data_IF_668293525260
#
_entry.id   IF_668293525260
#
_cell.length_a   1.000
_cell.length_b   1.000
_cell.length_c   1.000
_cell.angle_alpha   90.00
_cell.angle_beta   90.00
_cell.angle_gamma   90.00
#
_symmetry.space_group_name_H-M   'P 1'
#
loop_
_entity.id
_entity.type
_entity.pdbx_description
1 polymer ?
#
# COMPACT_ATOMS: atom_id res chain seq x y z
N UNK A 1 -9.21 -28.99 21.47
CA UNK A 1 -9.25 -27.57 22.44
C UNK A 1 -9.55 -26.51 20.47
N UNK A 2 -10.61 -25.65 20.74
CA UNK A 2 -11.08 -25.27 19.55
C UNK A 2 -10.03 -23.92 19.47
N UNK A 3 -9.14 -23.63 18.53
CA UNK A 3 -8.60 -22.64 18.71
C UNK A 3 -9.66 -21.33 18.26
N UNK A 4 -9.14 -20.06 18.23
CA UNK A 4 -9.34 -18.24 18.14
C UNK A 4 -9.29 -17.91 17.05
N UNK A 5 -10.31 -17.98 16.45
CA UNK A 5 -10.49 -16.96 14.67
C UNK A 5 -10.00 -15.48 14.59
N UNK A 6 -10.02 -14.96 16.31
CA UNK A 6 -9.74 -13.54 16.75
C UNK A 6 -8.04 -13.45 17.35
N UNK A 7 -7.64 -12.64 17.51
CA UNK A 7 -6.55 -11.73 17.85
C UNK A 7 -6.52 -11.20 19.26
N UNK A 8 -5.56 -11.15 20.25
CA UNK A 8 -5.94 -10.75 21.45
C UNK A 8 -5.86 -9.11 20.95
N UNK A 9 -6.45 -8.28 22.14
CA UNK A 9 -6.89 -7.33 22.13
C UNK A 9 -5.37 -5.89 21.93
N UNK A 10 -4.47 -6.72 22.86
CA UNK A 10 -3.18 -6.37 22.69
C UNK A 10 -1.89 -6.51 22.00
N UNK A 11 -2.33 -7.25 20.85
CA UNK A 11 -1.61 -7.42 19.80
C UNK A 11 -0.62 -6.63 19.27
N UNK A 12 -0.93 -5.54 18.94
CA UNK A 12 0.07 -4.60 18.22
C UNK A 12 0.92 -4.20 19.40
N UNK A 13 0.44 -3.87 20.44
CA UNK A 13 1.81 -3.76 21.60
C UNK A 13 2.37 -4.54 21.56
N UNK A 14 1.97 -6.05 21.27
CA UNK A 14 2.99 -7.24 21.78
C UNK A 14 4.19 -7.25 20.33
N UNK A 15 3.81 -6.86 18.98
CA UNK A 15 4.60 -7.01 18.10
C UNK A 15 5.74 -5.81 18.14
N UNK A 16 4.84 -4.38 18.75
CA UNK A 16 5.89 -2.98 18.49
C UNK A 16 6.91 -3.50 19.54
N UNK A 17 6.91 -4.30 20.75
CA UNK A 17 7.55 -4.20 21.98
C UNK A 17 8.83 -5.11 21.03
N UNK A 18 8.81 -6.36 19.90
CA UNK A 18 9.92 -6.86 18.95
C UNK A 18 9.64 -7.97 19.79
N UNK A 19 9.05 -8.33 21.12
CA UNK A 19 9.05 -9.70 21.58
C UNK A 19 8.25 -11.20 20.96
N UNK A 20 9.48 -11.51 20.36
CA UNK A 20 8.93 -12.93 19.45
C UNK A 20 7.96 -13.82 20.29
N UNK A 21 8.94 -14.35 21.93
CA UNK A 21 8.32 -15.02 22.90
C UNK A 21 7.08 -14.55 23.46
N UNK A 22 6.57 -13.61 23.71
CA UNK A 22 5.34 -12.94 23.97
C UNK A 22 4.53 -12.96 23.23
N UNK A 23 4.48 -12.58 22.01
CA UNK A 23 4.18 -12.95 20.21
C UNK A 23 3.52 -14.31 20.68
N UNK A 24 4.42 -15.30 20.58
CA UNK A 24 4.59 -16.42 20.38
C UNK A 24 3.29 -17.09 21.49
N UNK A 25 3.24 -16.78 22.74
CA UNK A 25 1.99 -16.84 23.80
C UNK A 25 1.34 -16.73 23.72
N UNK A 26 1.18 -15.71 22.76
CA UNK A 26 -0.31 -14.69 23.08
C UNK A 26 -1.05 -15.21 21.58
N UNK A 27 -0.55 -15.76 20.46
CA UNK A 27 -0.98 -16.23 19.38
C UNK A 27 -1.22 -17.92 19.68
N UNK A 28 -0.81 -18.32 20.47
CA UNK A 28 -0.60 -19.93 21.27
C UNK A 28 -2.01 -20.79 20.33
N UNK A 29 -2.73 -19.89 20.65
CA UNK A 29 -4.55 -20.61 20.84
C UNK A 29 -5.00 -19.91 19.79
N UNK A 30 -4.60 -19.08 18.73
CA UNK A 30 -5.14 -18.59 17.71
C UNK A 30 -4.54 -19.26 16.29
N UNK A 31 -6.00 -19.55 15.52
CA UNK A 31 -6.17 -20.12 14.21
C UNK A 31 -4.67 -19.29 13.48
N UNK A 32 -3.85 -19.62 12.28
CA UNK A 32 -3.28 -18.80 11.32
C UNK A 32 -4.25 -18.29 10.10
N UNK A 33 -3.91 -17.17 10.09
CA UNK A 33 -4.80 -16.15 9.80
C UNK A 33 -5.58 -15.39 10.43
N UNK A 34 -5.37 -15.52 12.15
CA UNK A 34 -6.69 -14.85 12.99
C UNK A 34 -6.43 -13.47 12.74
N UNK A 35 -7.40 -12.54 12.75
CA UNK A 35 -7.60 -11.37 12.41
C UNK A 35 -8.19 -10.50 14.50
N UNK A 36 -7.69 -9.07 13.93
CA UNK A 36 -7.94 -8.61 15.23
C UNK A 36 -9.54 -7.61 15.05
N UNK A 37 -10.64 -8.12 16.08
CA UNK A 37 -11.58 -7.73 16.19
C UNK A 37 -11.72 -6.65 16.15
N UNK A 38 -11.34 -5.68 16.83
CA UNK A 38 -11.11 -4.30 17.23
C UNK A 38 -11.38 -3.60 16.39
N UNK A 39 -10.26 -3.75 14.89
CA UNK A 39 -9.97 -3.47 13.47
C UNK A 39 -11.61 -3.75 12.70
N UNK A 40 -12.18 -2.40 12.35
CA UNK A 40 -12.93 -2.17 11.30
C UNK A 40 -12.52 -2.99 10.01
N UNK A 41 -11.17 -3.11 9.65
CA UNK A 41 -10.15 -3.12 8.23
C UNK A 41 -10.02 -5.51 8.94
N UNK A 42 -10.13 -6.25 9.76
CA UNK A 42 -9.73 -7.26 10.10
C UNK A 42 -8.47 -7.65 9.95
N UNK A 43 -7.29 -6.79 10.15
CA UNK A 43 -6.10 -6.76 10.12
C UNK A 43 -5.38 -8.50 10.51
N UNK A 44 -5.18 -8.90 10.13
CA UNK A 44 -4.40 -9.93 10.12
C UNK A 44 -2.85 -9.85 10.94
N UNK A 45 -1.79 -10.80 11.74
CA UNK A 45 -0.81 -10.90 12.26
C UNK A 45 -0.01 -10.03 10.96
N UNK A 46 0.25 -10.63 10.13
CA UNK A 46 1.08 -10.14 8.95
C UNK A 46 0.70 -8.48 8.12
N UNK A 47 -0.42 -7.87 8.72
CA UNK A 47 -0.33 -6.47 8.20
C UNK A 47 0.04 -5.07 9.09
N UNK A 48 0.14 -5.88 10.87
CA UNK A 48 0.93 -4.97 11.32
C UNK A 48 2.59 -4.67 11.08
N UNK A 49 3.38 -3.55 11.22
CA UNK A 49 4.58 -3.10 11.14
C UNK A 49 5.21 -4.36 12.31
N UNK A 50 6.39 -4.75 11.67
CA UNK A 50 6.76 -5.51 13.09
C UNK A 50 8.53 -5.82 12.17
N UNK A 51 9.10 -6.27 12.92
CA UNK A 51 10.75 -6.30 12.99
C UNK A 51 11.12 -7.82 11.81
N UNK A 52 12.02 -7.65 11.63
CA UNK A 52 11.97 -9.17 10.29
C UNK A 52 12.14 -10.27 11.23
N UNK A 53 12.26 -10.25 12.93
CA UNK A 53 12.50 -11.58 13.53
C UNK A 53 10.98 -11.81 14.04
N UNK A 54 10.07 -10.92 13.94
CA UNK A 54 8.50 -11.23 13.99
C UNK A 54 7.81 -11.98 12.90
N UNK A 55 8.35 -11.09 11.50
CA UNK A 55 7.98 -11.45 10.36
C UNK A 55 8.38 -12.74 10.12
N UNK A 56 9.78 -13.39 10.25
CA UNK A 56 10.25 -14.90 10.00
C UNK A 56 9.05 -15.68 10.70
N UNK A 57 8.83 -15.40 12.22
CA UNK A 57 8.61 -16.30 12.94
C UNK A 57 6.83 -16.06 12.27
N UNK A 58 6.15 -15.06 11.92
CA UNK A 58 4.72 -15.29 11.63
C UNK A 58 5.13 -16.32 10.24
N UNK A 59 5.63 -16.21 9.37
CA UNK A 59 5.64 -17.03 8.32
C UNK A 59 6.18 -18.54 8.59
N UNK A 60 7.38 -18.93 9.42
CA UNK A 60 7.55 -20.26 10.02
C UNK A 60 5.99 -20.81 10.96
N UNK A 61 5.36 -19.69 11.56
CA UNK A 61 4.14 -20.39 11.91
C UNK A 61 2.81 -20.64 10.93
N UNK A 62 3.27 -20.26 9.69
CA UNK A 62 2.45 -20.15 8.36
C UNK A 62 1.46 -19.21 8.53
N UNK A 63 1.59 -17.98 8.61
CA UNK A 63 1.14 -16.77 8.33
C UNK A 63 1.55 -16.42 7.04
N UNK A 64 0.33 -16.03 5.82
CA UNK A 64 0.82 -15.59 4.37
C UNK A 64 1.36 -14.51 4.19
N UNK A 65 2.13 -14.20 3.44
CA UNK A 65 2.98 -13.06 3.32
C UNK A 65 2.05 -11.70 2.41
N UNK A 66 1.32 -12.97 1.66
CA UNK A 66 0.11 -11.89 0.94
C UNK A 66 -1.02 -11.89 1.77
N UNK A 67 -1.51 -12.09 2.84
CA UNK A 67 -2.87 -11.87 3.61
C UNK A 67 -3.45 -11.00 3.19
N UNK A 68 -4.74 -11.32 3.22
CA UNK A 68 -5.55 -10.25 2.52
C UNK A 68 -6.89 -9.62 4.05
N UNK A 69 -6.71 -8.51 4.33
CA UNK A 69 -7.56 -7.96 4.93
C UNK A 69 -9.45 -7.50 4.54
N UNK A 70 -9.76 -6.93 5.17
CA UNK A 70 -11.29 -6.83 4.96
C UNK A 70 -11.81 -6.04 3.10
N UNK A 71 -10.56 -5.28 3.27
CA UNK A 71 -10.44 -4.50 1.70
C UNK A 71 -9.24 -4.96 1.20
N UNK A 72 -9.03 -6.43 0.97
CA UNK A 72 -8.15 -7.08 0.42
C UNK A 72 -7.18 -6.93 -0.24
N UNK A 73 -6.36 -5.76 1.03
CA UNK A 73 -5.28 -5.41 1.05
C UNK A 73 -4.20 -5.94 1.32
N UNK A 74 -3.09 -6.64 1.20
CA UNK A 74 -2.08 -6.93 1.56
C UNK A 74 -1.27 -6.34 2.58
N UNK A 75 -0.11 -6.98 3.52
CA UNK A 75 0.66 -6.35 4.40
C UNK A 75 1.42 -5.27 3.44
N UNK A 76 1.84 -5.40 1.90
CA UNK A 76 2.57 -4.17 1.57
C UNK A 76 1.96 -3.23 1.38
N UNK A 77 0.53 -2.58 1.62
CA UNK A 77 -0.30 -1.95 1.63
C UNK A 77 -0.85 -1.23 2.64
N UNK A 78 -0.39 -2.48 3.70
CA UNK A 78 -0.28 -1.57 5.45
C UNK A 78 0.79 -0.86 5.43
N UNK A 79 2.23 -1.45 5.07
CA UNK A 79 3.21 -0.84 5.06
C UNK A 79 3.17 0.59 4.58
N UNK A 80 2.68 0.95 3.51
CA UNK A 80 2.63 2.24 2.64
C UNK A 80 1.51 3.00 3.82
N UNK A 81 0.22 2.67 4.27
CA UNK A 81 -0.50 3.08 5.21
C UNK A 81 0.25 3.64 6.68
N UNK A 82 1.33 2.63 6.96
CA UNK A 82 1.65 2.73 8.49
C UNK A 82 2.86 3.86 8.04
N UNK A 83 3.13 4.07 6.68
CA UNK A 83 4.49 5.39 7.23
C UNK A 83 5.86 4.08 7.23
N UNK A 84 5.83 2.88 6.53
CA UNK A 84 6.77 1.98 7.04
C UNK A 84 7.32 1.31 5.24
N UNK A 85 8.15 1.98 4.84
CA UNK A 85 8.30 1.47 3.60
C UNK A 85 9.27 1.06 3.91
N UNK A 86 10.20 1.38 4.70
CA UNK A 86 12.13 1.14 5.40
C UNK A 86 11.63 -0.66 5.17
N UNK A 87 10.53 -1.32 5.51
CA UNK A 87 10.18 -2.70 5.64
C UNK A 87 9.49 -3.23 4.52
N UNK A 88 9.68 -3.09 3.38
CA UNK A 88 8.68 -3.22 2.31
C UNK A 88 9.29 -4.36 1.32
N UNK A 89 10.86 -3.79 1.06
CA UNK A 89 11.99 -5.09 0.59
C UNK A 89 12.31 -5.86 1.25
N UNK A 90 12.20 -6.00 2.55
CA UNK A 90 12.14 -7.45 3.54
C UNK A 90 11.27 -8.17 3.02
N UNK A 91 9.84 -7.44 2.93
CA UNK A 91 8.31 -8.38 2.49
C UNK A 91 8.69 -8.66 1.29
N UNK A 92 8.92 -8.64 0.07
CA UNK A 92 9.03 -8.83 -1.16
C UNK A 92 10.22 -9.64 -1.18
N UNK A 93 11.54 -9.94 -0.46
CA UNK A 93 12.65 -11.05 -0.59
C UNK A 93 11.93 -12.17 0.03
N UNK A 94 10.87 -11.94 0.98
CA UNK A 94 9.71 -13.25 1.91
C UNK A 94 8.54 -13.32 0.50
N UNK A 95 8.45 -12.88 -0.65
CA UNK A 95 7.51 -13.45 -1.40
C UNK A 95 6.24 -12.63 -1.31
N UNK A 96 6.07 -11.11 -1.29
CA UNK A 96 5.19 -10.20 -0.92
C UNK A 96 4.90 -9.87 -2.21
N UNK A 97 4.33 -9.75 -2.96
CA UNK A 97 3.35 -8.80 -3.78
C UNK A 97 3.51 -7.65 -4.01
N UNK A 98 4.36 -6.76 -3.85
CA UNK A 98 4.25 -4.96 -4.22
C UNK A 98 2.97 -5.06 -5.55
N UNK A 99 3.05 -5.36 -6.10
CA UNK A 99 1.70 -5.05 -7.14
C UNK A 99 0.57 -5.56 -7.23
N UNK A 100 -0.16 -6.22 -5.68
CA UNK A 100 -1.20 -6.58 -5.47
C UNK A 100 -2.48 -5.71 -5.59
N UNK A 101 -3.14 -5.94 -5.82
CA UNK A 101 -4.67 -5.25 -6.04
C UNK A 101 -5.40 -5.38 -4.88
N UNK A 102 -5.95 -4.41 -4.47
CA UNK A 102 -7.30 -4.26 -3.01
C UNK A 102 -8.46 -4.61 -3.97
N UNK A 103 -9.80 -4.17 -2.86
CA UNK A 103 -10.82 -3.87 -3.55
C UNK A 103 -11.24 -3.13 -3.94
N UNK A 104 -10.29 -1.96 -4.21
CA UNK A 104 -10.75 -0.59 -5.16
C UNK A 104 -9.83 -0.88 -6.23
N UNK A 105 -9.24 -1.99 -6.74
CA UNK A 105 -8.42 -2.22 -7.91
C UNK A 105 -6.92 -1.42 -7.97
N UNK A 106 -6.62 -0.91 -6.56
CA UNK A 106 -6.19 -0.23 -6.62
C UNK A 106 -4.56 -1.03 -5.84
N UNK A 107 -2.78 -0.95 -6.52
CA UNK A 107 -1.69 -1.29 -6.11
C UNK A 107 -1.43 -0.31 -4.97
N UNK A 108 -0.42 -0.72 -4.03
CA UNK A 108 0.15 0.21 -2.93
C UNK A 108 1.01 1.40 -3.49
N UNK A 109 1.45 1.36 -4.36
CA UNK A 109 1.82 2.19 -5.48
C UNK A 109 0.88 3.32 -5.48
N UNK A 110 -0.74 3.46 -5.60
CA UNK A 110 -1.61 4.51 -5.58
C UNK A 110 -1.20 5.27 -3.83
N UNK A 111 -1.38 4.23 -3.41
CA UNK A 111 -1.38 4.78 -1.58
C UNK A 111 0.01 6.00 -1.69
N UNK A 112 1.09 5.47 -2.35
CA UNK A 112 2.62 6.37 -2.20
C UNK A 112 2.09 7.79 -2.76
N UNK A 113 1.55 7.50 -3.98
CA UNK A 113 1.68 8.75 -4.65
C UNK A 113 0.34 9.71 -3.90
N UNK A 114 -0.57 9.17 -3.63
CA UNK A 114 -1.49 10.12 -2.40
C UNK A 114 -0.87 10.87 -1.93
N UNK A 115 0.28 10.61 -1.04
CA UNK A 115 1.30 11.23 -0.01
C UNK A 115 2.30 12.26 -1.03
N UNK A 116 2.27 11.77 -2.17
CA UNK A 116 3.00 13.56 -3.29
C UNK A 116 4.54 13.15 -2.66
N UNK A 117 5.04 12.41 -2.27
CA UNK A 117 6.56 12.49 -2.23
C UNK A 117 7.26 11.37 -3.25
N UNK A 118 7.75 12.36 -4.24
CA UNK A 118 8.64 11.93 -5.38
C UNK A 118 9.84 10.43 -4.97
N UNK A 119 10.43 10.53 -4.19
CA UNK A 119 11.47 9.50 -3.58
C UNK A 119 11.04 8.57 -2.56
N UNK A 120 9.99 8.68 -2.50
CA UNK A 120 8.92 7.22 -2.22
C UNK A 120 8.28 6.71 -2.96
N UNK A 121 7.73 7.11 -4.24
CA UNK A 121 7.10 6.93 -5.40
C UNK A 121 8.48 5.95 -6.45
N UNK A 122 9.39 6.53 -6.05
CA UNK A 122 10.93 6.06 -6.72
C UNK A 122 11.61 5.25 -6.46
N UNK A 123 11.28 4.69 -4.72
CA UNK A 123 11.87 3.88 -3.95
C UNK A 123 11.13 2.73 -4.57
N UNK A 124 9.45 2.31 -4.17
CA UNK A 124 8.51 1.58 -4.99
C UNK A 124 8.76 0.94 -6.43
N UNK A 125 8.99 2.23 -7.23
CA UNK A 125 9.29 1.45 -8.52
C UNK A 125 10.50 0.98 -8.61
N UNK A 126 11.37 1.56 -8.22
CA UNK A 126 13.25 0.91 -7.95
C UNK A 126 12.67 -0.56 -7.70
N UNK A 127 11.83 -1.32 -6.52
CA UNK A 127 11.68 -2.14 -5.79
C UNK A 127 10.53 -3.22 -6.76
N UNK A 128 10.03 -2.90 -7.82
CA UNK A 128 9.50 -3.29 -8.82
C UNK A 128 7.66 -2.93 -8.76
N UNK A 129 7.27 -1.46 -8.30
CA UNK A 129 6.45 -1.49 -8.36
C UNK A 129 5.74 -0.85 -9.70
N UNK A 130 4.78 -1.71 -10.96
CA UNK A 130 4.43 -1.10 -11.84
C UNK A 130 3.75 0.35 -11.89
N UNK A 131 4.55 1.16 -12.34
CA UNK A 131 3.44 2.51 -13.03
C UNK A 131 2.68 2.90 -13.67
N UNK A 132 2.33 1.76 -14.86
CA UNK A 132 1.12 1.88 -15.70
C UNK A 132 0.06 1.46 -15.50
N UNK A 133 -0.37 0.74 -14.06
CA UNK A 133 -1.41 0.20 -13.61
C UNK A 133 -2.21 1.06 -13.77
N UNK A 134 -3.51 0.90 -14.14
CA UNK A 134 -4.85 1.78 -14.36
C UNK A 134 -5.87 0.41 -12.98
N UNK A 135 -6.02 1.32 -12.00
CA UNK A 135 -7.27 0.80 -11.74
C UNK A 135 -8.91 1.12 -12.45
N UNK A 136 -9.27 -0.02 -11.89
CA UNK A 136 -10.90 0.09 -12.66
C UNK A 136 -11.99 -0.59 -11.47
N UNK A 137 -11.88 0.61 -10.15
CA UNK A 137 -13.05 0.70 -9.26
C UNK A 137 -14.14 0.91 -9.83
N UNK A 138 -15.25 -0.49 -9.27
CA UNK A 138 -16.35 -0.35 -9.52
C UNK A 138 -17.52 0.97 -9.15
N UNK A 139 -16.76 1.34 -7.85
CA UNK A 139 -17.18 2.80 -7.03
C UNK A 139 -16.60 4.17 -7.49
N UNK A 140 -14.98 3.66 -8.17
CA UNK A 140 -14.61 5.43 -8.15
C UNK A 140 -14.67 5.18 -9.94
N UNK A 141 -14.64 4.35 -10.67
CA UNK A 141 -14.39 4.19 -12.32
C UNK A 141 -12.99 4.13 -12.26
N UNK A 142 -12.13 4.25 -13.55
CA UNK A 142 -10.83 4.15 -13.91
C UNK A 142 -9.86 5.47 -13.67
N UNK A 143 -8.74 5.02 -12.88
CA UNK A 143 -8.13 5.91 -12.10
C UNK A 143 -6.69 5.25 -12.59
N UNK A 144 -5.87 6.60 -13.24
CA UNK A 144 -4.37 6.49 -13.27
C UNK A 144 -3.70 6.68 -12.65
N UNK A 145 -2.37 6.46 -11.96
CA UNK A 145 -1.67 6.95 -10.90
C UNK A 145 -1.00 8.50 -10.90
N UNK A 146 -1.26 8.99 -12.76
CA UNK A 146 -1.27 10.55 -13.00
C UNK A 146 -2.07 11.30 -12.16
N UNK A 147 -3.19 10.98 -13.11
CA UNK A 147 -4.95 11.30 -12.11
C UNK A 147 -4.74 11.24 -11.36
N UNK A 148 -4.36 10.42 -9.95
CA UNK A 148 -4.40 10.55 -8.78
C UNK A 148 -3.68 11.45 -7.95
N UNK A 149 -2.45 11.90 -8.80
CA UNK A 149 -1.76 13.00 -8.33
C UNK A 149 -2.46 14.72 -8.01
N UNK A 150 -3.91 14.30 -8.78
CA UNK A 150 -4.42 16.02 -9.50
C UNK A 150 -5.31 15.97 -7.97
N UNK A 151 -5.61 14.65 -7.01
CA UNK A 151 -6.52 14.24 -5.97
C UNK A 151 -6.82 15.48 -4.87
N UNK A 152 -5.75 16.06 -4.71
CA UNK A 152 -5.95 16.69 -3.29
C UNK A 152 -5.05 18.28 -4.01
N UNK A 153 -5.54 19.38 -3.82
CA UNK A 153 -5.20 21.03 -4.11
C UNK A 153 -5.09 21.46 -2.86
N UNK A 154 -3.86 21.60 -2.31
CA UNK A 154 -3.17 22.86 -1.77
C UNK A 154 -1.77 23.51 -2.48
N UNK A 155 -1.31 24.76 -3.04
CA UNK A 155 -0.06 25.31 -3.27
C UNK A 155 0.97 24.50 -3.67
N UNK A 156 1.57 24.07 -2.27
CA UNK A 156 2.38 23.09 -1.89
C UNK A 156 2.21 21.80 -2.53
N UNK A 157 1.27 21.12 -2.42
CA UNK A 157 1.10 19.04 -2.73
C UNK A 157 0.76 19.73 -4.61
N UNK A 158 0.92 21.11 -5.18
CA UNK A 158 0.77 21.11 -6.77
C UNK A 158 2.24 21.00 -7.59
N UNK A 159 2.82 21.82 -6.56
CA UNK A 159 4.54 21.29 -7.16
C UNK A 159 4.57 19.85 -6.89
N UNK A 160 4.81 19.30 -6.18
CA UNK A 160 4.89 17.72 -5.36
C UNK A 160 4.09 16.55 -6.22
N UNK A 161 3.05 17.39 -6.67
CA UNK A 161 1.99 16.47 -7.40
C UNK A 161 2.96 16.08 -9.32
N UNK A 162 3.42 17.48 -9.70
CA UNK A 162 3.96 17.62 -10.84
C UNK A 162 5.28 17.06 -11.04
N UNK A 163 5.75 16.80 -9.60
CA UNK A 163 7.20 16.07 -9.48
C UNK A 163 6.99 14.88 -9.67
N UNK A 164 6.03 14.15 -8.99
CA UNK A 164 5.75 12.83 -8.70
C UNK A 164 4.93 12.80 -10.43
N UNK A 165 4.13 13.02 -10.61
CA UNK A 165 3.76 12.65 -12.56
C UNK A 165 4.61 13.05 -13.29
N UNK A 166 5.72 13.77 -13.15
CA UNK A 166 6.88 13.70 -14.20
C UNK A 166 7.76 12.55 -14.15
N UNK A 167 7.74 12.21 -12.77
CA UNK A 167 8.65 10.78 -12.50
C UNK A 167 7.37 9.50 -13.01
N UNK A 168 6.26 9.45 -12.43
CA UNK A 168 5.82 8.32 -13.05
C UNK A 168 5.64 8.33 -14.85
N UNK A 169 5.61 9.70 -15.29
CA UNK A 169 5.33 9.88 -17.05
C UNK A 169 6.70 9.24 -17.31
N UNK A 170 7.58 9.46 -17.21
CA UNK A 170 9.33 9.06 -17.15
C UNK A 170 9.50 7.74 -17.19
N UNK A 171 8.34 6.57 -16.63
CA UNK A 171 8.61 5.71 -16.06
C UNK A 171 7.32 4.41 -16.81
N UNK A 172 7.05 5.55 -17.82
CA UNK A 172 5.85 5.04 -19.10
C UNK A 172 4.47 4.92 -17.91
N UNK A 173 3.93 5.63 -17.44
CA UNK A 173 2.71 5.38 -16.94
C UNK A 173 2.05 6.12 -17.50
N UNK A 174 0.36 5.64 -17.86
CA UNK A 174 -0.61 6.45 -18.59
C UNK A 174 -1.00 7.32 -18.41
N UNK A 175 -0.65 8.85 -18.97
CA UNK A 175 -1.60 9.60 -18.78
C UNK A 175 -3.31 9.52 -18.73
N UNK A 176 -4.02 10.64 -17.79
CA UNK A 176 -5.05 10.19 -17.56
C UNK A 176 -5.85 11.37 -18.26
N UNK A 177 -6.85 11.18 -18.83
CA UNK A 177 -8.12 11.28 -19.83
C UNK A 177 -8.31 13.62 -19.69
N UNK A 178 -8.56 13.48 -18.04
CA UNK A 178 -8.55 14.86 -17.85
C UNK A 178 -7.24 15.79 -17.88
N UNK A 179 -6.21 15.18 -17.51
CA UNK A 179 -4.78 15.93 -18.01
C UNK A 179 -4.77 16.26 -19.42
N UNK A 180 -5.08 15.25 -20.45
CA UNK A 180 -4.52 15.17 -21.85
C UNK A 180 -5.75 16.60 -22.29
N UNK A 181 -7.12 16.85 -22.11
CA UNK A 181 -7.82 17.37 -22.51
C UNK A 181 -7.54 18.86 -21.67
N UNK A 182 -7.12 18.92 -20.46
CA UNK A 182 -6.50 20.11 -20.06
C UNK A 182 -5.18 20.28 -20.98
N UNK A 183 -4.32 19.98 -21.20
CA UNK A 183 -3.15 20.39 -21.87
C UNK A 183 -3.43 21.16 -23.46
N UNK A 184 -4.52 19.80 -23.72
CA UNK A 184 -4.82 20.51 -25.28
C UNK A 184 -5.26 21.78 -25.27
N UNK A 185 -6.30 22.21 -24.22
CA UNK A 185 -6.84 23.63 -23.77
C UNK A 185 -6.03 24.77 -24.00
N UNK A 186 -4.91 24.24 -22.71
CA UNK A 186 -3.61 25.19 -23.15
C UNK A 186 -2.73 25.42 -24.31
N UNK A 187 -2.62 24.22 -25.03
CA UNK A 187 -2.19 25.03 -26.26
C UNK A 187 -3.18 25.27 -27.05
N UNK A 188 -4.55 24.94 -27.07
CA UNK A 188 -5.30 25.92 -28.14
C UNK A 188 -5.03 27.27 -27.18
N UNK A 189 -5.43 27.87 -25.91
CA UNK A 189 -5.23 29.44 -25.99
C UNK A 189 -3.55 29.84 -25.88
N UNK A 190 -2.24 29.03 -26.12
CA UNK A 190 -1.24 29.73 -26.02
C UNK A 190 -1.39 30.00 -28.12
N UNK A 191 -2.30 29.19 -28.77
CA UNK A 191 -2.32 29.55 -30.48
C UNK A 191 -2.96 30.19 -30.80
N UNK A 192 -3.60 31.51 -30.13
CA UNK A 192 -4.58 32.33 -30.18
C UNK A 192 -3.97 33.87 -29.95
N UNK A 193 -2.99 33.77 -29.45
CA UNK A 193 -1.95 34.81 -29.44
C UNK A 193 -0.92 35.09 -30.27
#
# INVERSE_FOLDING_TARGET
MRLRKTLPADIEQIIDSGDVEALARAVQRCEIGAYLRSSAFELRLMHFPASKQITDFLLERGEDINSRDHYERTPIHSRVWYSRLDQIPYLIERGGDINARDSSDQTPLFGVVEYKRASDVEKMIAWGADPRVVADSQVYGKATLTGYTLRRRSFVDSVRALEVMQLLLSHGAPVDERISVALEEMDRQRCTF
#
